data_IF_695921114354
#
_entry.id   IF_695921114354
#
_cell.length_a   1.000
_cell.length_b   1.000
_cell.length_c   1.000
_cell.angle_alpha   90.00
_cell.angle_beta   90.00
_cell.angle_gamma   90.00
#
_symmetry.space_group_name_H-M   'P 1'
#
loop_
_entity.id
_entity.type
_entity.pdbx_description
1 polymer ?
#
# COMPACT_ATOMS: atom_id res chain seq x y z
N UNK A 1 -1.33 -25.21 -1.44
CA UNK A 1 -1.91 -24.45 -2.59
C UNK A 1 -1.02 -23.16 -2.46
N UNK A 2 -0.08 -23.35 -1.95
CA UNK A 2 0.54 -21.63 -1.35
C UNK A 2 1.67 -21.14 -2.46
N UNK A 3 2.17 -22.09 -3.49
CA UNK A 3 3.75 -21.71 -4.32
C UNK A 3 3.52 -20.75 -5.60
N UNK A 4 2.35 -21.15 -5.90
CA UNK A 4 2.57 -19.76 -7.20
C UNK A 4 1.24 -18.83 -7.55
N UNK A 5 1.62 -17.60 -7.21
CA UNK A 5 0.39 -17.05 -8.10
C UNK A 5 0.38 -15.62 -7.11
N UNK A 6 1.35 -14.93 -6.20
CA UNK A 6 0.84 -13.75 -4.94
C UNK A 6 0.96 -12.33 -5.90
N UNK A 7 1.65 -12.48 -7.15
CA UNK A 7 1.35 -11.68 -8.18
C UNK A 7 0.01 -11.30 -9.07
N UNK A 8 -0.24 -12.70 -9.23
CA UNK A 8 -1.45 -12.50 -10.66
C UNK A 8 -2.78 -12.28 -9.25
N UNK A 9 -2.32 -12.59 -8.16
CA UNK A 9 -3.67 -12.29 -7.04
C UNK A 9 -4.00 -10.85 -6.89
N UNK A 10 -2.72 -10.14 -6.61
CA UNK A 10 -2.55 -8.47 -6.23
C UNK A 10 -3.21 -8.10 -7.52
N UNK A 11 -2.77 -7.87 -9.07
CA UNK A 11 -2.94 -7.33 -9.95
C UNK A 11 -4.75 -7.53 -9.91
N UNK A 12 -5.31 -8.61 -10.19
CA UNK A 12 -6.86 -9.09 -9.95
C UNK A 12 -7.43 -8.32 -9.12
N UNK A 13 -6.69 -8.64 -7.79
CA UNK A 13 -7.63 -7.60 -6.64
C UNK A 13 -7.49 -6.12 -6.46
N UNK A 14 -6.90 -5.37 -7.27
CA UNK A 14 -6.24 -3.76 -7.16
C UNK A 14 -7.78 -3.77 -8.66
N UNK A 15 -7.55 -4.22 -9.27
CA UNK A 15 -9.01 -3.99 -10.57
C UNK A 15 -10.23 -4.25 -9.88
N UNK A 16 -10.50 -5.70 -9.03
CA UNK A 16 -12.01 -5.76 -8.64
C UNK A 16 -11.92 -4.59 -7.51
N UNK A 17 -11.05 -4.02 -6.55
CA UNK A 17 -11.60 -3.38 -5.47
C UNK A 17 -12.00 -1.79 -6.28
N UNK A 18 -10.88 -1.41 -7.64
CA UNK A 18 -11.38 -0.31 -8.37
C UNK A 18 -12.38 -0.57 -8.80
N UNK A 19 -12.94 -1.32 -9.97
CA UNK A 19 -14.14 -1.35 -10.23
C UNK A 19 -15.13 -0.91 -9.60
N UNK A 20 -15.71 -2.32 -8.36
CA UNK A 20 -16.34 -2.14 -6.96
C UNK A 20 -16.88 -0.97 -6.40
N UNK A 21 -15.41 -0.36 -5.82
CA UNK A 21 -15.75 0.95 -5.04
C UNK A 21 -15.01 2.51 -5.66
N UNK A 22 -14.29 1.90 -6.85
CA UNK A 22 -13.43 3.38 -7.31
C UNK A 22 -13.03 4.60 -6.35
N UNK A 23 -11.77 3.25 -5.59
CA UNK A 23 -11.17 4.58 -4.37
C UNK A 23 -10.36 5.32 -4.29
N UNK A 24 -10.03 6.67 -3.97
CA UNK A 24 -8.72 7.04 -4.17
C UNK A 24 -7.64 6.71 -3.73
N UNK A 25 -7.48 5.93 -2.73
CA UNK A 25 -6.10 5.37 -2.43
C UNK A 25 -6.61 3.49 -2.03
N UNK A 26 -5.44 2.75 -2.18
CA UNK A 26 -5.77 1.38 -1.71
C UNK A 26 -4.39 1.17 -0.66
N UNK A 27 -4.59 1.11 0.64
CA UNK A 27 -3.25 0.59 1.42
C UNK A 27 -3.24 -1.04 1.64
N UNK A 28 -1.88 -1.34 0.72
CA UNK A 28 -2.11 -2.69 1.31
C UNK A 28 -1.09 -3.18 2.47
N UNK A 29 -1.66 -3.94 3.11
CA UNK A 29 -0.46 -4.32 4.60
C UNK A 29 -0.36 -5.45 4.21
N UNK A 30 1.05 -6.01 4.49
CA UNK A 30 1.29 -7.56 4.35
C UNK A 30 1.17 -8.11 5.68
N UNK A 31 1.19 -9.75 5.40
CA UNK A 31 0.90 -10.40 6.24
C UNK A 31 1.91 -11.25 6.83
N UNK A 32 2.43 -12.42 7.90
CA UNK A 32 3.65 -12.89 8.07
C UNK A 32 4.29 -14.07 6.94
N UNK A 33 2.96 -14.58 6.41
CA UNK A 33 3.25 -15.40 5.49
C UNK A 33 3.92 -14.49 4.02
N UNK A 34 3.55 -13.86 3.63
CA UNK A 34 3.69 -12.34 2.79
C UNK A 34 5.23 -12.58 2.51
N UNK A 35 5.85 -11.81 3.94
CA UNK A 35 6.44 -11.41 4.56
C UNK A 35 7.83 -12.50 4.73
N UNK A 36 7.38 -13.73 4.87
CA UNK A 36 8.20 -14.62 5.16
C UNK A 36 8.85 -15.50 3.86
N UNK A 37 7.57 -14.90 2.97
CA UNK A 37 7.96 -15.31 1.24
C UNK A 37 9.04 -14.74 0.23
N UNK A 38 8.93 -13.51 1.59
CA UNK A 38 10.18 -12.52 0.34
C UNK A 38 9.19 -12.09 -0.98
N UNK A 39 7.59 -11.96 -0.89
CA UNK A 39 7.47 -11.30 -1.91
C UNK A 39 7.72 -10.26 -2.32
N UNK A 40 8.45 -9.69 -3.72
CA UNK A 40 8.63 -8.43 -3.72
C UNK A 40 7.04 -7.51 -4.23
N UNK A 41 6.65 -7.18 -3.55
CA UNK A 41 5.27 -6.64 -3.73
C UNK A 41 5.20 -5.17 -4.43
N UNK A 42 6.53 -4.55 -3.77
CA UNK A 42 6.55 -2.78 -4.66
C UNK A 42 6.70 -3.23 -6.71
N UNK A 43 7.70 -4.04 -6.43
CA UNK A 43 7.83 -4.28 -8.16
C UNK A 43 6.71 -4.96 -8.89
N UNK A 44 5.46 -5.58 -8.13
CA UNK A 44 4.51 -6.23 -8.43
C UNK A 44 3.27 -4.91 -8.41
N UNK A 45 3.74 -4.19 -8.21
CA UNK A 45 2.62 -2.98 -7.75
C UNK A 45 3.16 -1.82 -9.18
N UNK A 46 3.96 -1.86 -9.37
CA UNK A 46 4.97 -0.91 -10.33
C UNK A 46 4.58 -1.63 -11.77
N UNK A 47 4.67 -2.91 -11.96
CA UNK A 47 3.83 -3.94 -13.05
C UNK A 47 2.62 -4.08 -13.33
N UNK A 48 1.66 -3.99 -12.33
CA UNK A 48 0.11 -4.11 -12.30
C UNK A 48 -0.09 -2.59 -13.01
N UNK A 49 0.41 -1.55 -12.31
CA UNK A 49 0.19 -0.05 -12.92
C UNK A 49 0.31 0.09 -14.38
N UNK A 50 1.25 -0.32 -15.02
CA UNK A 50 2.23 -0.86 -16.25
C UNK A 50 1.01 -1.49 -17.52
N UNK A 51 0.48 -2.36 -16.50
CA UNK A 51 -0.34 -3.80 -17.25
C UNK A 51 -2.03 -2.92 -17.18
N UNK A 52 -2.02 -2.43 -16.20
CA UNK A 52 -3.75 -2.09 -16.44
C UNK A 52 -3.70 -0.08 -15.34
N UNK A 53 -3.35 0.58 -16.99
CA UNK A 53 -4.05 2.10 -16.66
C UNK A 53 -5.02 2.56 -15.98
N UNK A 54 -6.01 1.58 -16.17
CA UNK A 54 -7.42 1.80 -15.37
C UNK A 54 -6.93 2.21 -13.51
N UNK A 55 -5.85 1.87 -13.31
CA UNK A 55 -5.91 1.90 -11.63
C UNK A 55 -5.01 2.91 -11.73
N UNK A 56 -4.58 3.63 -12.79
CA UNK A 56 -3.90 5.39 -12.66
C UNK A 56 -4.58 6.28 -11.86
N UNK A 57 -6.22 6.22 -11.74
CA UNK A 57 -6.64 6.97 -11.21
C UNK A 57 -6.72 6.86 -9.45
N UNK A 58 -6.27 5.76 -8.84
CA UNK A 58 -5.97 5.23 -7.55
C UNK A 58 -4.70 5.36 -7.30
N UNK A 59 -4.54 6.03 -5.68
CA UNK A 59 -3.16 5.58 -5.21
C UNK A 59 -3.64 3.91 -4.37
N UNK A 60 -1.67 3.53 -4.65
CA UNK A 60 -1.67 2.37 -4.41
C UNK A 60 -0.22 2.52 -3.51
N UNK A 61 -0.63 1.61 -2.42
CA UNK A 61 0.64 2.22 -1.10
C UNK A 61 0.62 0.88 -0.61
N UNK A 62 2.15 0.57 -0.31
CA UNK A 62 2.13 -1.05 0.09
C UNK A 62 2.92 -0.72 1.72
N UNK A 63 2.75 -1.04 2.79
CA UNK A 63 3.34 -1.07 4.12
C UNK A 63 3.40 -2.31 4.67
N UNK A 64 4.88 -3.02 4.70
CA UNK A 64 5.08 -4.10 5.52
C UNK A 64 4.73 -4.08 6.77
N UNK A 65 3.97 -5.25 6.94
CA UNK A 65 3.62 -5.34 8.89
C UNK A 65 4.03 -7.06 9.32
N UNK A 66 4.67 -7.18 9.81
CA UNK A 66 5.16 -8.26 9.58
C UNK A 66 4.75 -8.76 10.82
N UNK A 67 3.89 -9.83 11.56
CA UNK A 67 3.28 -10.02 12.52
C UNK A 67 3.70 -10.35 13.42
N UNK A 68 5.03 -11.23 13.18
CA UNK A 68 6.12 -11.57 14.43
C UNK A 68 6.97 -10.70 14.83
N UNK A 69 6.95 -9.25 14.15
CA UNK A 69 7.76 -8.07 14.66
C UNK A 69 6.53 -6.59 15.03
N UNK A 70 7.10 -6.58 16.35
CA UNK A 70 6.47 -5.32 17.38
C UNK A 70 5.04 -5.60 17.42
N UNK A 71 4.20 -4.60 17.84
CA UNK A 71 3.11 -4.45 17.56
C UNK A 71 2.10 -3.77 17.25
N UNK A 72 0.96 -3.84 17.41
CA UNK A 72 -0.41 -2.92 16.48
C UNK A 72 0.02 -1.57 16.00
N UNK A 73 0.76 -0.89 17.32
CA UNK A 73 0.99 0.25 17.28
C UNK A 73 2.23 0.64 15.92
N UNK A 74 2.99 -0.38 16.11
CA UNK A 74 4.51 -0.08 15.11
C UNK A 74 3.24 -0.53 13.42
N UNK A 75 2.40 -1.46 12.87
CA UNK A 75 1.70 -1.45 12.23
C UNK A 75 1.07 -0.07 11.80
N UNK A 76 0.59 0.42 12.91
CA UNK A 76 -0.49 1.96 13.12
C UNK A 76 0.67 2.69 12.18
N UNK A 77 1.79 3.36 12.88
CA UNK A 77 2.70 4.09 12.66
C UNK A 77 3.56 3.45 11.09
N UNK A 78 3.98 2.51 10.82
CA UNK A 78 4.37 1.88 9.36
C UNK A 78 3.21 2.38 8.38
N UNK A 79 1.96 2.12 8.74
CA UNK A 79 1.10 2.34 7.40
C UNK A 79 0.76 4.20 7.58
N UNK A 80 0.74 4.81 8.54
CA UNK A 80 1.02 6.32 8.22
C UNK A 80 1.96 6.84 7.57
N UNK A 81 3.26 6.22 8.02
CA UNK A 81 4.46 6.99 7.73
C UNK A 81 4.53 6.54 5.72
N UNK A 82 4.22 5.23 5.43
CA UNK A 82 3.54 4.85 4.26
C UNK A 82 3.14 5.84 3.57
N UNK A 83 1.80 6.30 4.01
CA UNK A 83 0.45 7.01 3.39
C UNK A 83 1.49 7.98 3.00
N UNK A 84 1.85 9.39 4.24
CA UNK A 84 2.50 10.28 4.27
C UNK A 84 3.65 10.25 2.99
N UNK A 85 4.58 9.62 3.06
CA UNK A 85 5.93 9.32 2.20
C UNK A 85 4.92 9.06 0.36
N UNK A 86 3.70 8.49 0.19
CA UNK A 86 3.86 8.23 -1.06
C UNK A 86 2.66 9.46 -1.43
N UNK A 87 1.82 10.09 -0.92
CA UNK A 87 0.98 11.29 -0.88
C UNK A 87 1.02 12.82 -0.91
N UNK A 88 2.26 12.70 -0.05
CA UNK A 88 3.04 14.32 0.59
C UNK A 88 3.33 14.51 0.00
N UNK A 89 3.71 15.86 -0.97
CA UNK A 89 4.76 16.54 -1.76
C UNK A 89 5.04 18.11 -0.71
N UNK A 90 6.16 17.83 -1.08
CA UNK A 90 6.90 19.33 -0.49
C UNK A 90 5.69 20.43 -0.26
N UNK A 91 5.31 20.96 0.67
CA UNK A 91 4.26 22.00 0.93
C UNK A 91 5.00 23.69 1.27
N UNK A 92 4.72 24.63 0.93
CA UNK A 92 5.01 25.88 1.51
C UNK A 92 4.47 25.86 3.23
N UNK A 93 5.16 26.34 3.90
CA UNK A 93 5.10 26.29 5.14
C UNK A 93 4.13 27.68 5.57
N UNK A 94 2.73 27.22 6.25
CA UNK A 94 1.68 27.75 6.77
C UNK A 94 1.70 28.38 7.88
N UNK A 95 1.83 29.36 8.37
CA UNK A 95 2.63 29.86 9.82
C UNK A 95 1.34 29.52 11.08
N UNK A 96 -0.19 29.49 10.23
CA UNK A 96 -1.46 29.40 10.93
C UNK A 96 -1.97 27.81 10.79
N UNK A 97 -1.22 26.74 10.61
CA UNK A 97 -1.28 25.70 10.18
C UNK A 97 -0.90 24.76 11.25
N UNK A 98 -0.66 24.00 12.04
CA UNK A 98 -0.42 22.62 12.82
C UNK A 98 -0.63 21.50 12.33
N UNK A 99 0.15 20.38 11.97
CA UNK A 99 -0.76 18.77 11.21
C UNK A 99 -0.44 18.28 12.29
N UNK A 100 -1.46 17.28 13.01
CA UNK A 100 -1.60 16.48 14.50
C UNK A 100 -1.03 14.92 13.75
N UNK A 101 -0.91 14.54 13.83
CA UNK A 101 -0.37 12.73 13.58
C UNK A 101 -1.22 12.06 14.93
N UNK A 102 -2.44 11.15 14.89
CA UNK A 102 -2.79 10.58 16.26
C UNK A 102 -2.02 9.64 16.72
#
# INVERSE_FOLDING_TARGET
>A
TSILGGYDNIEAALVNIRKRAAPKIIAICSTGLTETKGDDVDGYIVTARKRKPELDDTEIVYVSTPDYVGAFEDGYKHAITAIVKALVKPLPVKADQITLLP
#
